data_IF_457028004046
#
_entry.id   IF_457028004046
#
_cell.length_a   1.000
_cell.length_b   1.000
_cell.length_c   1.000
_cell.angle_alpha   90.00
_cell.angle_beta   90.00
_cell.angle_gamma   90.00
#
_symmetry.space_group_name_H-M   'P 1'
#
loop_
_entity.id
_entity.type
_entity.pdbx_description
1 polymer ?
#
# COMPACT_ATOMS: atom_id res chain seq x y z
N UNK A 1 23.59 1.67 33.68
CA UNK A 1 23.98 1.65 32.75
C UNK A 1 23.69 1.07 31.73
N UNK A 2 22.38 0.39 31.18
CA UNK A 2 22.31 -0.63 30.39
C UNK A 2 22.29 -0.05 28.83
N UNK A 3 23.11 -0.44 28.17
CA UNK A 3 23.63 0.17 27.13
C UNK A 3 22.50 -0.59 26.00
N UNK A 4 21.85 -0.06 25.70
CA UNK A 4 20.83 -0.58 24.12
C UNK A 4 21.98 -0.84 23.25
N UNK A 5 21.57 -2.27 22.83
CA UNK A 5 22.64 -2.91 21.98
C UNK A 5 22.78 -2.21 20.69
N UNK A 6 23.78 -1.43 20.04
CA UNK A 6 23.67 -1.26 19.02
C UNK A 6 22.82 -1.71 17.83
N UNK A 7 23.41 -2.93 17.76
CA UNK A 7 22.47 -3.51 16.90
C UNK A 7 20.91 -3.12 16.77
N UNK A 8 20.01 -2.80 17.84
CA UNK A 8 18.52 -2.75 17.84
C UNK A 8 18.14 -1.24 17.07
N UNK A 9 19.49 -0.44 17.16
CA UNK A 9 19.14 1.13 16.84
C UNK A 9 19.43 0.55 15.16
N UNK A 10 20.66 -0.09 14.83
CA UNK A 10 20.83 -0.03 13.42
C UNK A 10 20.15 -0.68 12.64
N UNK A 11 19.27 -1.90 13.31
CA UNK A 11 18.15 -2.88 12.43
C UNK A 11 16.86 -1.97 12.07
N UNK A 12 16.86 -0.89 13.06
CA UNK A 12 15.25 0.02 13.11
C UNK A 12 16.02 0.94 11.91
N UNK A 13 17.06 1.54 11.58
CA UNK A 13 17.16 2.48 11.25
C UNK A 13 17.07 1.70 9.72
N UNK A 14 17.83 0.54 9.61
CA UNK A 14 18.23 -0.49 8.38
C UNK A 14 16.73 -0.69 7.89
N UNK A 15 15.46 -0.80 8.71
CA UNK A 15 13.81 -1.18 8.20
C UNK A 15 13.56 0.36 7.50
N UNK A 16 13.95 1.25 8.47
CA UNK A 16 13.22 2.44 8.22
C UNK A 16 14.00 2.96 6.72
N UNK A 17 15.19 2.75 6.30
CA UNK A 17 15.62 2.85 5.29
C UNK A 17 15.34 1.74 4.05
N UNK A 18 14.88 0.46 4.49
CA UNK A 18 14.23 -0.17 3.59
C UNK A 18 12.74 0.49 3.26
N UNK A 19 11.98 0.91 4.16
CA UNK A 19 10.96 1.79 4.05
C UNK A 19 11.05 2.83 3.12
N UNK A 20 12.10 3.58 3.75
CA UNK A 20 12.06 4.95 2.64
C UNK A 20 12.54 4.46 0.91
N UNK A 21 13.15 3.41 0.92
CA UNK A 21 13.57 2.70 -0.15
C UNK A 21 12.96 2.42 -0.76
N UNK A 22 11.61 1.67 -0.26
CA UNK A 22 10.58 0.99 -0.69
C UNK A 22 9.23 1.87 -1.02
N UNK A 23 9.04 2.98 -0.53
CA UNK A 23 8.44 4.42 -0.40
C UNK A 23 8.60 5.54 -1.53
N UNK A 24 10.26 5.85 -1.80
CA UNK A 24 11.32 6.10 -3.02
C UNK A 24 10.79 5.44 -4.40
N UNK A 25 10.69 4.54 -4.09
CA UNK A 25 10.18 3.46 -5.70
C UNK A 25 9.03 3.86 -5.88
N UNK A 26 8.08 3.42 -4.93
CA UNK A 26 6.68 4.19 -5.03
C UNK A 26 6.33 5.25 -5.54
N UNK A 27 7.55 6.26 -5.31
CA UNK A 27 7.57 7.72 -5.94
C UNK A 27 7.96 7.22 -7.50
N UNK A 28 7.98 6.26 -8.67
CA UNK A 28 7.76 6.23 -9.58
C UNK A 28 7.23 7.22 -10.66
N UNK A 29 7.55 8.44 -9.91
CA UNK A 29 8.12 9.74 -11.30
C UNK A 29 9.32 9.37 -12.32
N UNK A 30 9.09 9.36 -13.40
CA UNK A 30 10.55 9.54 -13.90
C UNK A 30 10.98 10.49 -13.43
N UNK A 31 12.65 10.38 -12.48
CA UNK A 31 14.00 10.99 -12.05
C UNK A 31 14.45 11.36 -13.61
N UNK A 32 14.18 12.03 -14.36
CA UNK A 32 14.70 13.10 -15.25
C UNK A 32 16.12 13.79 -14.52
N UNK A 33 17.40 13.62 -14.78
CA UNK A 33 18.54 14.07 -13.98
C UNK A 33 18.03 15.81 -13.40
N UNK A 34 18.77 15.32 -12.24
CA UNK A 34 18.48 16.65 -11.23
C UNK A 34 19.36 18.16 -12.23
N UNK A 35 17.77 18.47 -12.81
CA UNK A 35 18.13 20.06 -12.87
C UNK A 35 17.07 20.65 -12.58
N UNK A 36 17.44 21.70 -11.49
CA UNK A 36 16.37 22.83 -10.72
C UNK A 36 15.18 22.62 -10.83
N UNK A 37 14.46 21.59 -10.60
CA UNK A 37 12.64 21.51 -10.59
C UNK A 37 12.17 22.00 -9.67
N UNK A 38 11.25 22.94 -9.62
CA UNK A 38 10.24 22.74 -8.13
C UNK A 38 9.74 21.32 -7.63
N UNK A 39 9.75 21.06 -6.50
CA UNK A 39 9.19 20.33 -5.58
C UNK A 39 8.15 19.56 -6.49
N UNK A 40 8.44 18.21 -6.65
CA UNK A 40 7.29 17.47 -7.55
C UNK A 40 5.99 17.75 -6.74
N UNK A 41 5.00 18.99 -6.95
CA UNK A 41 3.74 18.34 -6.50
C UNK A 41 3.44 17.99 -6.31
N UNK A 42 1.96 17.49 -5.47
CA UNK A 42 1.11 15.98 -5.63
C UNK A 42 0.26 16.98 -6.64
N UNK A 43 0.49 16.93 -7.81
CA UNK A 43 -0.42 17.49 -9.04
C UNK A 43 -1.77 17.11 -9.30
N UNK A 44 -2.94 17.31 -8.69
CA UNK A 44 -4.08 16.71 -9.39
C UNK A 44 -4.01 16.39 -10.46
N UNK A 45 -4.71 15.12 -11.01
CA UNK A 45 -4.94 14.86 -12.47
C UNK A 45 -5.56 16.32 -13.49
N UNK A 46 -5.02 16.93 -14.17
CA UNK A 46 -5.38 17.75 -15.23
C UNK A 46 -6.97 17.45 -16.06
N UNK A 47 -8.19 18.16 -15.97
CA UNK A 47 -8.99 17.72 -16.14
C UNK A 47 -8.97 17.78 -17.97
N UNK A 48 -8.46 15.92 -18.27
CA UNK A 48 -8.41 15.93 -19.90
C UNK A 48 -9.99 16.62 -20.44
N UNK A 49 -9.23 17.02 -21.90
CA UNK A 49 -10.37 17.67 -22.96
C UNK A 49 -11.11 16.26 -23.52
N UNK A 50 -12.06 15.12 -23.20
CA UNK A 50 -12.28 14.62 -23.97
C UNK A 50 -13.45 14.67 -24.94
N UNK A 51 -12.75 14.44 -26.67
CA UNK A 51 -13.75 14.51 -27.50
C UNK A 51 -13.75 13.43 -28.34
N UNK A 52 -15.06 13.01 -28.75
CA UNK A 52 -15.50 12.31 -29.60
C UNK A 52 -15.29 12.19 -31.17
N UNK A 53 -14.54 11.94 -31.63
CA UNK A 53 -13.55 11.53 -33.03
C UNK A 53 -14.73 11.54 -33.83
N UNK A 54 -15.17 12.71 -34.63
CA UNK A 54 -16.60 12.27 -35.58
C UNK A 54 -16.40 11.25 -36.63
N UNK A 55 -15.18 10.83 -36.95
CA UNK A 55 -14.56 10.20 -38.16
C UNK A 55 -14.93 8.59 -37.88
N UNK A 56 -14.69 8.16 -36.36
CA UNK A 56 -14.74 6.94 -36.29
C UNK A 56 -15.06 6.24 -34.46
N UNK A 57 -15.99 7.80 -34.09
CA UNK A 57 -16.82 7.46 -32.68
C UNK A 57 -15.70 7.05 -31.84
N UNK A 58 -14.47 7.44 -31.87
CA UNK A 58 -13.61 7.18 -31.01
C UNK A 58 -13.49 8.32 -29.45
N UNK A 59 -13.29 8.15 -28.01
CA UNK A 59 -13.13 9.39 -27.57
C UNK A 59 -11.56 9.16 -27.44
N UNK A 60 -11.57 10.47 -28.02
CA UNK A 60 -9.80 11.09 -27.82
C UNK A 60 -9.68 11.80 -26.93
N UNK A 61 -8.66 12.04 -26.22
CA UNK A 61 -8.12 12.65 -24.93
C UNK A 61 -6.91 13.67 -25.20
N UNK A 62 -7.42 14.94 -24.80
CA UNK A 62 -6.71 15.92 -25.76
C UNK A 62 -6.22 16.66 -23.81
N UNK A 63 -4.60 16.79 -24.28
CA UNK A 63 -4.18 17.83 -23.33
C UNK A 63 -4.62 19.19 -23.01
N UNK A 64 -5.06 19.76 -21.84
CA UNK A 64 -6.16 20.78 -21.67
C UNK A 64 -4.97 22.18 -22.52
N UNK A 65 -3.91 21.97 -21.97
CA UNK A 65 -2.82 22.96 -21.92
C UNK A 65 -2.25 22.83 -23.76
N UNK A 66 -2.39 22.32 -24.55
CA UNK A 66 -1.65 21.44 -25.59
C UNK A 66 -2.80 21.45 -26.70
N UNK A 67 -3.76 20.97 -26.35
CA UNK A 67 -4.98 20.44 -27.20
C UNK A 67 -4.38 19.17 -28.06
N UNK A 68 -3.39 18.67 -28.03
CA UNK A 68 -2.37 17.44 -28.53
C UNK A 68 -3.17 16.21 -27.72
N UNK A 69 -3.45 14.90 -28.83
CA UNK A 69 -3.92 13.58 -28.32
C UNK A 69 -2.85 13.08 -27.33
N UNK A 70 -3.58 12.68 -25.96
CA UNK A 70 -2.52 11.99 -25.33
C UNK A 70 -3.11 10.29 -25.47
N UNK A 71 -1.61 9.84 -25.72
CA UNK A 71 -1.92 7.97 -26.09
C UNK A 71 -2.53 7.38 -24.69
N UNK A 72 -3.68 6.85 -25.06
CA UNK A 72 -4.20 6.10 -24.30
C UNK A 72 -4.04 5.00 -23.81
N UNK A 73 -3.38 4.15 -22.89
CA UNK A 73 -3.80 2.91 -22.90
C UNK A 73 -4.69 1.88 -22.26
N UNK A 74 -4.53 0.52 -22.07
CA UNK A 74 -5.16 -0.39 -21.95
C UNK A 74 -6.03 -0.01 -20.41
N UNK A 75 -5.14 0.83 -19.72
CA UNK A 75 -5.63 0.91 -18.10
C UNK A 75 -5.43 0.31 -16.82
N UNK A 76 -4.50 -1.03 -17.27
CA UNK A 76 -4.44 -2.61 -16.95
C UNK A 76 -3.75 -1.62 -15.31
N UNK A 77 -4.37 -2.39 -14.33
CA UNK A 77 -3.44 -2.63 -13.26
C UNK A 77 -2.99 -4.16 -12.43
N UNK A 78 -3.19 -5.08 -13.58
CA UNK A 78 -3.17 -6.47 -13.33
C UNK A 78 -4.00 -6.92 -12.67
N UNK A 79 -4.70 -6.77 -11.95
CA UNK A 79 -6.12 -7.35 -11.34
C UNK A 79 -6.87 -8.11 -12.13
N UNK A 80 -6.94 -8.05 -13.65
CA UNK A 80 -8.07 -9.09 -14.59
C UNK A 80 -9.02 -7.88 -14.75
N UNK A 81 -9.67 -8.72 -15.44
CA UNK A 81 -11.70 -8.47 -15.06
C UNK A 81 -12.55 -9.67 -14.93
N UNK A 82 -13.51 -9.50 -14.10
CA UNK A 82 -15.24 -10.96 -13.69
C UNK A 82 -13.78 -11.67 -12.83
N UNK A 83 -13.85 -12.87 -13.40
CA UNK A 83 -12.94 -14.14 -12.98
C UNK A 83 -11.95 -14.38 -13.84
N UNK A 84 -11.55 -13.43 -14.71
CA UNK A 84 -10.24 -13.87 -15.17
C UNK A 84 -8.74 -14.78 -14.24
N UNK A 85 -7.93 -15.17 -14.69
CA UNK A 85 -6.68 -15.90 -14.23
C UNK A 85 -5.99 -14.93 -12.93
N UNK A 86 -5.94 -13.47 -13.32
CA UNK A 86 -5.28 -12.63 -12.70
C UNK A 86 -6.31 -12.21 -10.89
N UNK A 87 -7.51 -11.91 -11.16
CA UNK A 87 -8.71 -11.55 -10.51
C UNK A 87 -8.41 -12.78 -9.76
N UNK A 88 -8.66 -14.09 -9.97
CA UNK A 88 -8.69 -15.45 -9.05
C UNK A 88 -7.45 -15.39 -8.02
N UNK A 89 -6.02 -15.37 -8.75
CA UNK A 89 -4.90 -14.94 -7.95
C UNK A 89 -5.46 -14.20 -6.86
N UNK A 90 -5.45 -12.89 -7.21
CA UNK A 90 -6.09 -12.06 -5.86
C UNK A 90 -6.64 -12.41 -5.00
N UNK A 91 -8.04 -12.86 -5.97
CA UNK A 91 -9.23 -13.40 -4.51
C UNK A 91 -8.09 -14.56 -3.69
N UNK A 92 -7.64 -15.58 -4.00
CA UNK A 92 -7.07 -16.26 -3.44
C UNK A 92 -5.87 -16.20 -2.52
N UNK A 93 -5.28 -14.77 -2.99
CA UNK A 93 -4.07 -14.16 -1.80
C UNK A 93 -5.12 -13.70 -0.47
N UNK A 94 -5.99 -12.97 -1.33
CA UNK A 94 -6.40 -12.13 0.16
C UNK A 94 -7.32 -13.03 1.01
N UNK A 95 -7.85 -13.91 0.67
CA UNK A 95 -8.41 -15.27 1.77
C UNK A 95 -7.53 -15.67 2.19
N UNK A 96 -6.27 -15.95 1.92
CA UNK A 96 -4.99 -17.05 2.16
C UNK A 96 -4.21 -16.37 3.25
N UNK A 97 -3.82 -15.22 3.00
CA UNK A 97 -3.21 -14.14 3.37
C UNK A 97 -4.13 -13.29 4.77
N UNK A 98 -5.37 -12.90 4.41
CA UNK A 98 -6.42 -12.24 5.31
C UNK A 98 -7.05 -12.58 6.05
N UNK A 99 -8.05 -13.78 5.83
CA UNK A 99 -8.30 -14.84 6.67
C UNK A 99 -7.26 -15.01 8.06
N UNK A 100 -6.03 -15.59 7.80
CA UNK A 100 -5.05 -16.00 9.42
C UNK A 100 -4.56 -14.80 9.58
N UNK A 101 -4.44 -13.37 9.04
CA UNK A 101 -4.27 -12.13 9.86
C UNK A 101 -5.48 -11.37 10.86
N UNK A 102 -6.87 -12.28 9.96
CA UNK A 102 -7.88 -11.73 10.76
C UNK A 102 -8.26 -12.48 12.08
N UNK A 103 -7.85 -13.72 11.81
CA UNK A 103 -8.74 -14.93 13.04
C UNK A 103 -7.23 -15.27 13.69
N UNK A 104 -6.20 -15.83 13.22
CA UNK A 104 -4.87 -15.83 14.08
C UNK A 104 -4.35 -15.03 14.52
N UNK A 105 -4.08 -13.87 13.99
CA UNK A 105 -3.49 -12.78 14.63
C UNK A 105 -2.27 -13.28 15.00
N UNK A 106 -1.30 -12.56 16.10
CA UNK A 106 -0.10 -13.08 16.45
C UNK A 106 0.43 -14.15 16.20
N UNK A 107 -0.40 -15.44 16.78
CA UNK A 107 0.24 -16.69 16.84
C UNK A 107 1.09 -17.52 16.29
N UNK A 108 1.17 -16.99 15.32
CA UNK A 108 2.48 -16.88 13.73
C UNK A 108 3.68 -15.81 13.41
N UNK A 109 4.57 -15.45 14.24
CA UNK A 109 4.70 -14.10 14.08
C UNK A 109 5.53 -14.15 12.77
N UNK A 110 5.86 -15.47 12.44
CA UNK A 110 7.07 -15.28 11.18
C UNK A 110 5.87 -14.97 9.69
N UNK A 111 4.46 -16.07 10.66
CA UNK A 111 3.30 -15.18 9.12
C UNK A 111 3.45 -14.22 8.88
N UNK A 112 3.20 -13.74 10.19
CA UNK A 112 2.12 -12.04 9.96
C UNK A 112 3.71 -11.22 10.06
N UNK A 113 4.83 -11.02 10.19
CA UNK A 113 6.00 -10.24 9.62
C UNK A 113 6.03 -10.45 8.21
N UNK A 114 6.25 -11.71 7.63
CA UNK A 114 6.50 -11.97 6.24
C UNK A 114 5.06 -11.59 5.73
N UNK A 115 3.76 -11.81 6.24
CA UNK A 115 2.58 -10.93 5.34
C UNK A 115 2.36 -9.53 5.59
N UNK A 116 3.04 -9.17 6.20
CA UNK A 116 3.13 -7.28 6.25
C UNK A 116 4.29 -6.79 5.46
N UNK A 117 5.60 -7.40 5.72
CA UNK A 117 6.47 -7.05 4.34
C UNK A 117 6.16 -7.45 3.20
N UNK A 118 5.76 -8.74 2.96
CA UNK A 118 5.09 -9.17 1.77
C UNK A 118 4.25 -8.12 1.28
N UNK A 119 3.38 -7.60 1.90
CA UNK A 119 2.09 -6.86 1.41
C UNK A 119 2.89 -5.22 1.29
N UNK A 120 3.73 -4.92 2.06
CA UNK A 120 4.29 -3.37 2.02
C UNK A 120 4.83 -3.23 0.34
N UNK A 121 5.71 -4.59 0.04
CA UNK A 121 6.41 -4.52 -1.00
C UNK A 121 5.80 -5.04 -1.94
N UNK A 122 4.69 -6.12 -1.96
CA UNK A 122 3.27 -5.87 -3.04
C UNK A 122 2.89 -4.07 -3.58
N UNK A 123 2.59 -3.76 -2.14
CA UNK A 123 1.46 -2.35 -2.54
C UNK A 123 2.87 -1.59 -3.30
N UNK A 124 4.04 -1.88 -2.93
CA UNK A 124 4.82 -0.75 -3.60
C UNK A 124 5.41 -1.01 -5.21
N UNK A 125 5.42 -2.38 -5.18
CA UNK A 125 5.59 -2.79 -6.57
C UNK A 125 4.68 -2.54 -7.52
N UNK A 126 3.57 -2.72 -6.86
CA UNK A 126 1.93 -2.69 -7.81
C UNK A 126 1.55 -1.22 -8.05
N UNK A 127 2.29 -0.29 -7.33
CA UNK A 127 1.84 1.09 -7.31
C UNK A 127 2.78 1.72 -8.60
N UNK A 128 4.38 0.95 -7.91
CA UNK A 128 5.25 1.88 -9.83
C UNK A 128 5.03 1.58 -10.69
N UNK A 129 4.39 0.31 -10.86
CA UNK A 129 4.28 -0.09 -12.31
C UNK A 129 2.82 0.18 -12.76
N UNK A 130 1.40 0.46 -11.85
CA UNK A 130 0.36 1.33 -11.94
C UNK A 130 0.78 2.94 -12.44
N UNK A 131 1.97 3.36 -11.82
CA UNK A 131 2.41 4.43 -12.24
C UNK A 131 3.46 5.05 -13.60
N UNK A 132 4.13 3.91 -14.42
CA UNK A 132 5.11 3.94 -15.11
C UNK A 132 4.48 2.81 -16.33
N UNK A 133 3.05 2.11 -16.34
CA UNK A 133 3.34 1.06 -17.38
C UNK A 133 2.79 2.27 -18.66
N UNK A 134 3.27 2.19 -19.55
CA UNK A 134 3.32 3.01 -21.13
C UNK A 134 1.59 2.74 -21.38
N UNK A 135 1.16 3.49 -22.99
CA UNK A 135 -0.27 3.34 -23.55
C UNK A 135 0.18 2.24 -23.98
N UNK A 136 0.99 1.06 -24.31
CA UNK A 136 1.08 -0.37 -25.27
C UNK A 136 0.24 -1.07 -24.27
N UNK A 137 0.65 -0.66 -22.57
CA UNK A 137 0.09 -1.91 -21.79
C UNK A 137 1.46 -2.83 -21.83
N UNK A 138 0.93 -3.57 -20.46
CA UNK A 138 1.64 -5.12 -19.98
C UNK A 138 0.49 -5.25 -19.72
N UNK A 139 0.81 -6.94 -20.55
CA UNK A 139 -0.61 -8.56 -20.26
C UNK A 139 -0.83 -7.85 -18.77
N UNK A 140 -1.67 -8.33 -18.45
CA UNK A 140 -2.51 -8.28 -16.61
C UNK A 140 -1.77 -9.28 -16.07
N UNK A 141 -1.76 -10.79 -16.82
CA UNK A 141 -0.90 -12.32 -15.80
C UNK A 141 0.60 -11.71 -15.37
N UNK A 142 1.39 -11.47 -16.74
CA UNK A 142 2.68 -11.18 -15.98
C UNK A 142 2.55 -9.87 -15.09
N UNK A 143 1.95 -9.01 -15.25
CA UNK A 143 1.95 -8.13 -14.08
C UNK A 143 1.68 -8.48 -12.76
N UNK A 144 0.34 -9.22 -12.34
CA UNK A 144 -0.11 -9.78 -11.69
C UNK A 144 0.94 -11.12 -10.99
N UNK A 145 1.92 -12.08 -11.89
CA UNK A 145 3.07 -12.63 -11.10
C UNK A 145 4.42 -11.84 -10.87
N UNK A 146 4.59 -10.40 -11.35
CA UNK A 146 5.75 -10.09 -10.72
C UNK A 146 5.02 -9.74 -9.38
N UNK A 147 4.05 -8.60 -9.43
CA UNK A 147 3.40 -8.25 -7.94
C UNK A 147 3.59 -9.94 -6.91
N UNK A 148 2.92 -10.59 -6.88
CA UNK A 148 2.59 -11.96 -6.59
C UNK A 148 4.24 -12.15 -5.84
N UNK A 149 5.23 -12.15 -6.64
CA UNK A 149 6.55 -12.48 -6.83
C UNK A 149 7.36 -12.09 -6.02
N UNK A 150 7.11 -10.57 -5.82
CA UNK A 150 7.27 -9.29 -4.99
C UNK A 150 7.11 -9.29 -3.59
N UNK A 151 5.70 -9.91 -3.66
CA UNK A 151 5.32 -10.36 -1.98
C UNK A 151 5.72 -11.27 -1.54
N UNK A 152 5.85 -12.59 -2.30
CA UNK A 152 6.82 -13.56 -2.27
C UNK A 152 7.92 -13.88 -1.55
N UNK A 153 8.57 -13.05 -2.06
CA UNK A 153 9.65 -12.19 -1.75
C UNK A 153 10.03 -11.26 -0.39
N UNK A 154 9.03 -10.55 -0.53
CA UNK A 154 8.93 -9.64 0.75
C UNK A 154 8.56 -10.21 2.29
N UNK A 155 7.67 -10.89 1.38
CA UNK A 155 7.48 -12.63 2.84
C UNK A 155 8.55 -13.16 3.62
N UNK A 156 9.05 -13.71 2.63
CA UNK A 156 10.40 -14.56 2.58
C UNK A 156 11.33 -13.68 4.09
N UNK A 157 11.27 -12.48 3.49
CA UNK A 157 12.18 -11.28 3.84
C UNK A 157 11.93 -10.93 5.35
N UNK A 158 9.99 -10.73 5.29
CA UNK A 158 9.60 -10.14 6.67
C UNK A 158 9.93 -11.56 7.76
N UNK A 159 10.11 -13.03 7.15
CA UNK A 159 9.89 -14.52 8.08
C UNK A 159 11.04 -14.55 8.72
N UNK A 160 12.40 -13.77 8.18
CA UNK A 160 13.39 -14.48 9.08
C UNK A 160 13.40 -13.21 10.44
N UNK A 161 14.29 -13.93 11.03
CA UNK A 161 14.47 -13.18 12.70
C UNK A 161 15.31 -11.99 12.46
N UNK A 162 15.78 -11.24 11.90
CA UNK A 162 16.36 -9.96 12.05
C UNK A 162 15.42 -8.93 11.32
N UNK A 163 14.79 -9.79 10.58
CA UNK A 163 13.60 -8.41 10.26
C UNK A 163 12.05 -8.09 11.10
N UNK A 164 12.19 -9.34 12.15
CA UNK A 164 11.14 -9.35 13.30
C UNK A 164 10.69 -7.75 13.88
N UNK A 165 11.31 -7.28 13.81
CA UNK A 165 10.98 -5.75 14.60
C UNK A 165 10.68 -4.87 13.33
N UNK A 166 10.79 -5.33 12.56
CA UNK A 166 11.28 -4.39 11.05
C UNK A 166 9.50 -4.56 10.29
N UNK A 167 9.31 -6.07 10.49
CA UNK A 167 8.09 -6.73 9.84
C UNK A 167 6.93 -6.32 11.07
N UNK A 168 7.26 -6.15 12.30
CA UNK A 168 5.91 -5.89 13.31
C UNK A 168 5.73 -4.07 13.27
N UNK A 169 7.16 -3.27 12.85
CA UNK A 169 6.22 -2.15 12.70
C UNK A 169 5.70 -1.75 11.40
N UNK A 170 6.08 -2.29 10.36
CA UNK A 170 5.48 -2.10 8.79
C UNK A 170 4.15 -3.11 8.84
N UNK A 171 3.92 -3.69 9.74
CA UNK A 171 2.46 -4.74 10.16
C UNK A 171 1.65 -3.28 11.20
N UNK A 172 2.33 -2.10 11.51
CA UNK A 172 2.25 -1.23 12.42
C UNK A 172 1.30 -0.33 11.38
N UNK A 173 2.69 -0.12 10.44
CA UNK A 173 1.86 1.36 9.30
C UNK A 173 0.60 0.52 8.58
N UNK A 174 0.93 -0.64 8.11
CA UNK A 174 0.01 -1.04 7.31
C UNK A 174 -1.42 -1.16 8.17
N UNK A 175 -1.47 -1.21 9.56
CA UNK A 175 -2.62 -1.44 10.14
C UNK A 175 -3.25 0.04 10.56
N UNK A 176 -2.26 0.94 10.30
CA UNK A 176 -2.95 2.27 10.04
C UNK A 176 -3.62 2.45 8.81
N UNK A 177 -2.29 2.33 7.74
CA UNK A 177 -3.04 2.72 6.33
C UNK A 177 -4.13 2.34 5.81
N UNK A 178 -4.60 0.77 6.44
CA UNK A 178 -5.82 -0.55 5.91
C UNK A 178 -6.93 0.40 6.63
N UNK A 179 -6.70 0.87 7.90
CA UNK A 179 -8.26 1.53 8.61
C UNK A 179 -8.41 3.00 7.56
N UNK A 180 -7.25 3.53 7.52
CA UNK A 180 -7.56 5.04 6.93
C UNK A 180 -8.17 5.41 5.42
N UNK A 181 -7.38 4.15 5.10
CA UNK A 181 -7.85 3.46 3.36
C UNK A 181 -9.58 2.96 3.37
N UNK A 182 -10.17 2.29 4.39
CA UNK A 182 -11.49 2.10 4.25
C UNK A 182 -12.69 3.61 4.29
N UNK A 183 -11.79 4.19 5.73
CA UNK A 183 -13.01 5.71 5.81
C UNK A 183 -12.60 6.45 4.15
N UNK A 184 -11.40 6.29 4.20
CA UNK A 184 -11.57 7.50 2.83
C UNK A 184 -12.40 7.23 1.42
N UNK A 185 -12.27 5.80 1.05
CA UNK A 185 -13.30 4.74 0.10
C UNK A 185 -14.19 4.54 0.71
N UNK A 186 -15.25 4.78 1.81
CA UNK A 186 -16.54 4.79 1.95
C UNK A 186 -17.11 5.69 1.41
N UNK A 187 -16.42 6.51 0.17
CA UNK A 187 -17.43 7.27 -0.40
C UNK A 187 -17.05 6.98 -2.01
N UNK A 188 -17.85 7.58 -2.81
CA UNK A 188 -17.93 7.14 -4.45
C UNK A 188 -17.09 7.87 -4.73
N UNK A 189 -16.41 9.03 -4.45
CA UNK A 189 -15.22 10.14 -4.95
C UNK A 189 -14.40 10.83 -3.79
N UNK A 190 -13.92 9.49 -3.06
CA UNK A 190 -13.00 9.54 -2.02
C UNK A 190 -13.76 10.60 -1.31
N UNK A 191 -13.45 10.68 0.14
CA UNK A 191 -13.45 11.76 1.28
C UNK A 191 -13.73 12.74 0.99
N UNK A 192 -12.50 13.58 0.26
CA UNK A 192 -12.44 14.52 -0.35
C UNK A 192 -12.12 14.72 -1.84
N UNK A 193 -13.40 15.21 -2.51
CA UNK A 193 -13.06 14.84 -3.81
C UNK A 193 -12.57 16.11 -4.38
N UNK A 194 -12.57 17.16 -3.71
CA UNK A 194 -11.69 18.83 -4.55
C UNK A 194 -10.77 18.44 -5.22
N UNK A 195 -10.32 18.99 -6.08
CA UNK A 195 -8.83 18.31 -7.15
C UNK A 195 -8.07 18.52 -6.40
N UNK A 196 -7.95 20.31 -5.56
CA UNK A 196 -6.97 21.41 -5.23
C UNK A 196 -6.17 20.38 -3.56
N UNK A 197 -7.64 19.36 -3.13
CA UNK A 197 -7.20 18.89 -1.60
C UNK A 197 -6.87 17.47 -1.91
N UNK A 198 -6.76 16.86 -3.10
CA UNK A 198 -6.79 15.28 -3.23
C UNK A 198 -5.62 14.66 -2.24
N UNK A 199 -4.76 15.80 -2.11
CA UNK A 199 -3.35 15.27 -1.13
C UNK A 199 -3.71 15.28 0.00
N UNK A 200 -4.68 15.72 0.50
CA UNK A 200 -5.40 15.53 2.23
C UNK A 200 -5.71 14.09 1.93
N UNK A 201 -6.01 13.75 1.55
CA UNK A 201 -6.76 11.94 1.63
C UNK A 201 -5.37 11.13 2.09
N UNK A 202 -4.31 11.42 0.94
CA UNK A 202 -2.69 10.45 1.38
C UNK A 202 -2.41 11.30 2.51
N UNK A 203 -2.32 12.44 3.03
CA UNK A 203 -2.04 13.26 4.42
C UNK A 203 -2.56 12.31 5.29
N UNK A 204 -4.08 11.67 5.49
CA UNK A 204 -4.47 11.46 6.21
C UNK A 204 -4.10 9.99 6.40
N UNK A 205 -4.33 9.32 5.21
CA UNK A 205 -3.57 8.08 5.15
C UNK A 205 -2.05 7.81 5.76
N UNK A 206 -0.88 8.41 5.65
CA UNK A 206 0.14 8.34 5.96
C UNK A 206 0.02 8.71 7.29
N UNK A 207 -0.78 9.53 8.02
CA UNK A 207 -0.26 10.06 9.18
C UNK A 207 -1.06 9.27 9.98
N UNK A 208 -2.02 8.25 9.89
CA UNK A 208 -2.65 7.01 10.34
C UNK A 208 -1.58 6.13 9.97
N UNK A 209 -0.81 5.52 9.25
CA UNK A 209 0.39 4.77 9.03
C UNK A 209 1.34 5.04 10.03
N UNK A 210 1.57 6.38 10.11
CA UNK A 210 3.08 6.78 10.95
C UNK A 210 2.63 6.93 12.46
N UNK A 211 1.35 7.07 12.78
CA UNK A 211 0.78 7.01 13.73
C UNK A 211 0.87 5.45 14.79
N UNK A 212 0.30 4.56 14.01
CA UNK A 212 -0.15 3.19 14.33
C UNK A 212 1.25 2.43 14.16
N UNK A 213 2.30 2.81 13.01
CA UNK A 213 3.69 2.40 12.93
C UNK A 213 4.45 2.79 14.16
N UNK A 214 4.21 3.95 15.28
CA UNK A 214 5.22 4.55 16.08
C UNK A 214 4.80 4.75 16.98
N UNK A 215 3.44 4.00 17.53
CA UNK A 215 2.40 3.49 18.56
C UNK A 215 3.38 1.94 18.88
N UNK A 216 3.09 1.32 17.97
CA UNK A 216 3.98 -0.13 17.54
C UNK A 216 5.38 -0.56 18.23
N UNK A 217 6.24 0.91 17.08
CA UNK A 217 7.65 0.55 17.27
C UNK A 217 8.03 1.48 19.08
N UNK A 218 7.50 2.50 19.30
CA UNK A 218 8.05 2.81 20.56
C UNK A 218 7.31 2.18 21.74
N UNK A 219 6.45 1.23 21.78
CA UNK A 219 6.26 0.47 22.72
C UNK A 219 7.58 -0.62 22.60
N UNK A 220 7.35 -1.22 21.88
CA UNK A 220 8.70 -2.58 21.84
C UNK A 220 9.73 -1.74 22.30
N UNK A 221 10.47 -0.55 22.25
CA UNK A 221 11.40 0.01 23.07
C UNK A 221 11.78 -0.10 24.50
N UNK A 222 10.80 0.17 25.48
CA UNK A 222 10.56 0.00 26.66
C UNK A 222 10.96 -1.05 26.98
N UNK A 223 10.61 -2.14 26.67
CA UNK A 223 10.72 -3.98 27.46
C UNK A 223 12.82 -3.61 27.04
N UNK A 224 13.64 -3.12 26.12
CA UNK A 224 14.47 -3.60 26.50
C UNK A 224 15.41 -2.30 26.89
N UNK A 225 14.81 -1.53 27.58
CA UNK A 225 15.46 -0.18 28.07
C UNK A 225 15.26 -0.56 30.39
N UNK A 226 16.37 -1.95 30.19
CA UNK A 226 16.83 -1.82 32.07
C UNK A 226 15.75 -1.73 32.57
N UNK A 227 14.77 -2.08 32.80
CA UNK A 227 13.81 -1.99 34.25
C UNK A 227 14.65 -2.97 35.12
N UNK A 228 15.33 -2.30 36.22
CA UNK A 228 15.47 -2.68 37.57
C UNK A 228 14.38 -3.36 38.13
N UNK A 229 14.70 -4.04 39.42
CA UNK A 229 13.86 -5.05 40.10
C UNK A 229 12.13 -4.87 40.25
N UNK A 230 12.05 -3.33 40.90
CA UNK A 230 11.02 -3.22 41.00
C UNK A 230 9.76 -3.12 39.60
N UNK A 231 9.98 -2.60 38.54
CA UNK A 231 8.83 -3.25 37.56
C UNK A 231 8.91 -3.82 36.93
N UNK A 232 9.16 -5.34 37.23
CA UNK A 232 8.15 -6.73 36.83
C UNK A 232 6.88 -6.40 36.92
N UNK A 233 5.97 -6.12 37.42
CA UNK A 233 4.69 -5.53 37.49
C UNK A 233 4.15 -4.77 35.95
N UNK A 234 4.93 -3.42 36.26
CA UNK A 234 4.74 -3.07 34.93
C UNK A 234 4.98 -3.65 33.40
N UNK A 235 6.08 -4.45 33.49
CA UNK A 235 6.48 -5.30 31.94
C UNK A 235 5.41 -6.11 31.67
N UNK A 236 4.95 -6.85 32.57
CA UNK A 236 3.57 -8.07 32.36
C UNK A 236 2.25 -7.05 31.39
N UNK A 237 2.26 -6.13 32.56
CA UNK A 237 1.25 -5.52 31.72
C UNK A 237 1.24 -4.92 29.91
N UNK A 238 2.89 -4.22 30.52
CA UNK A 238 3.46 -3.79 28.86
C UNK A 238 3.61 -5.14 27.87
N UNK A 239 3.60 -6.19 28.23
CA UNK A 239 3.94 -7.00 26.91
C UNK A 239 2.50 -7.61 26.59
N UNK A 240 1.25 -7.77 27.14
CA UNK A 240 -0.17 -7.55 27.14
C UNK A 240 -0.71 -6.00 26.04
N UNK A 241 -0.25 -5.25 26.22
CA UNK A 241 -0.31 -3.63 25.77
C UNK A 241 0.31 -3.81 24.02
N UNK A 242 1.03 -4.40 23.80
CA UNK A 242 2.24 -4.82 22.81
C UNK A 242 1.64 -5.57 21.73
N UNK A 243 0.96 -6.50 22.53
CA UNK A 243 0.13 -7.80 21.74
C UNK A 243 -1.19 -7.23 21.34
N UNK A 244 -1.87 -6.83 22.08
CA UNK A 244 -3.02 -6.35 21.57
C UNK A 244 -2.91 -5.44 20.39
N UNK A 245 -2.52 -4.23 20.39
CA UNK A 245 -1.83 -3.54 19.52
C UNK A 245 -1.38 -4.33 17.93
N UNK A 246 -0.57 -5.54 18.42
CA UNK A 246 -0.47 -5.89 16.67
C UNK A 246 -0.90 -6.78 16.77
N UNK A 247 -2.48 -7.20 17.39
CA UNK A 247 -3.38 -8.14 16.94
C UNK A 247 -4.59 -7.19 16.18
N UNK A 248 -4.77 -5.89 16.83
CA UNK A 248 -5.48 -4.86 16.24
C UNK A 248 -5.50 -4.93 14.65
N UNK A 249 -3.38 -4.50 14.68
CA UNK A 249 -3.18 -4.20 13.33
C UNK A 249 -3.00 -5.31 11.96
N UNK A 250 -3.07 -6.38 12.66
CA UNK A 250 -3.08 -7.83 12.18
C UNK A 250 -4.59 -7.98 11.66
N UNK A 251 -5.78 -7.77 12.54
CA UNK A 251 -6.78 -7.73 12.22
C UNK A 251 -7.40 -6.43 11.33
N UNK A 252 -7.20 -5.61 11.55
CA UNK A 252 -7.22 -4.46 10.72
C UNK A 252 -7.04 -4.65 9.02
N UNK A 253 -5.75 -5.31 8.56
CA UNK A 253 -4.76 -5.69 7.72
C UNK A 253 -5.81 -6.84 6.97
N UNK A 254 -6.23 -7.64 7.77
CA UNK A 254 -7.10 -8.85 7.64
C UNK A 254 -7.73 -9.12 6.90
N UNK A 255 -8.77 -8.09 7.86
CA UNK A 255 -10.40 -7.56 7.36
C UNK A 255 -10.47 -6.87 5.93
N UNK A 256 -9.71 -6.03 5.94
CA UNK A 256 -9.37 -5.34 4.69
C UNK A 256 -9.05 -6.23 3.40
N UNK A 257 -8.19 -7.10 3.46
CA UNK A 257 -8.03 -8.11 2.27
C UNK A 257 -9.50 -8.99 2.66
N UNK A 258 -9.88 -9.54 3.50
CA UNK A 258 -10.85 -10.46 3.59
C UNK A 258 -12.11 -9.31 2.29
N UNK A 259 -12.60 -8.22 2.95
CA UNK A 259 -13.60 -7.02 2.68
C UNK A 259 -12.94 -7.00 0.62
N UNK A 260 -11.59 -7.07 0.54
CA UNK A 260 -11.19 -6.99 -0.56
C UNK A 260 -11.67 -8.12 -1.71
N UNK A 261 -11.09 -9.19 -1.34
CA UNK A 261 -11.70 -10.52 -2.09
C UNK A 261 -13.09 -10.60 -2.29
N UNK A 262 -14.03 -10.01 -1.54
CA UNK A 262 -15.49 -10.49 -1.32
C UNK A 262 -15.64 -9.25 -2.58
N UNK A 263 -15.32 -8.04 -2.11
CA UNK A 263 -15.37 -6.86 -3.24
C UNK A 263 -14.98 -7.53 -4.61
N UNK A 264 -13.64 -8.55 -5.17
CA UNK A 264 -13.60 -8.44 -5.75
C UNK A 264 -14.41 -9.45 -6.62
N UNK A 265 -14.77 -10.40 -5.99
CA UNK A 265 -15.96 -11.97 -6.26
C UNK A 265 -17.33 -11.40 -6.35
N UNK A 266 -17.90 -10.25 -5.95
CA UNK A 266 -18.93 -9.68 -5.76
C UNK A 266 -19.59 -8.83 -7.21
N UNK A 267 -18.55 -7.72 -6.85
CA UNK A 267 -18.39 -6.93 -7.88
C UNK A 267 -17.83 -6.78 -8.88
N UNK A 268 -16.84 -7.71 -9.95
CA UNK A 268 -15.83 -8.13 -10.64
C UNK A 268 -14.90 -6.74 -10.33
N UNK A 269 -14.57 -6.05 -9.86
CA UNK A 269 -13.73 -4.85 -9.50
C UNK A 269 -14.58 -3.76 -9.58
N UNK A 270 -15.45 -3.78 -9.66
CA UNK A 270 -16.59 -2.11 -10.05
C UNK A 270 -16.44 -1.48 -8.32
N UNK A 271 -16.09 -2.25 -7.16
CA UNK A 271 -16.31 -1.41 -5.96
C UNK A 271 -14.78 -1.19 -5.22
N UNK A 272 -14.55 -1.57 -3.69
CA UNK A 272 -13.16 -1.34 -3.29
C UNK A 272 -12.25 -1.26 -3.97
N UNK A 273 -12.20 -2.13 -4.94
CA UNK A 273 -10.54 -2.25 -5.69
C UNK A 273 -10.44 -0.89 -7.03
N UNK A 274 -12.15 -0.62 -7.43
CA UNK A 274 -12.01 0.57 -8.14
C UNK A 274 -11.57 2.06 -7.48
N UNK A 275 -12.00 2.33 -6.52
CA UNK A 275 -11.81 3.15 -5.27
C UNK A 275 -10.17 2.91 -5.64
N UNK A 276 -9.32 1.99 -4.91
CA UNK A 276 -7.82 1.82 -4.83
C UNK A 276 -7.21 1.90 -6.12
N UNK A 277 -7.75 1.93 -7.34
CA UNK A 277 -7.49 2.27 -8.61
C UNK A 277 -7.21 4.10 -8.72
N UNK A 278 -8.34 4.63 -8.06
CA UNK A 278 -8.78 5.84 -8.29
C UNK A 278 -7.25 6.91 -7.45
N UNK A 279 -7.21 6.27 -5.89
CA UNK A 279 -6.03 6.66 -4.74
C UNK A 279 -5.05 6.16 -5.64
N UNK A 280 -4.40 5.33 -6.26
CA UNK A 280 -3.02 5.35 -6.44
C UNK A 280 -2.78 4.95 -7.54
N UNK A 281 -3.73 5.41 -8.53
CA UNK A 281 -3.21 5.86 -10.19
C UNK A 281 -3.00 7.08 -10.65
N UNK A 282 -1.84 7.54 -10.93
CA UNK A 282 -1.41 8.96 -11.31
C UNK A 282 -0.92 8.95 -12.88
N UNK A 283 -1.49 7.86 -13.33
CA UNK A 283 -0.74 7.71 -14.48
C UNK A 283 -1.71 8.50 -15.92
N UNK A 284 -1.30 9.19 -16.77
CA UNK A 284 -1.79 9.84 -17.60
C UNK A 284 -2.36 9.34 -18.88
N UNK A 285 -2.24 8.00 -19.16
CA UNK A 285 -2.12 7.30 -20.01
C UNK A 285 -3.54 6.59 -19.52
N UNK A 286 -4.28 6.74 -18.55
CA UNK A 286 -5.11 5.74 -17.89
C UNK A 286 -6.03 6.70 -17.84
N UNK A 287 -6.42 7.61 -18.38
CA UNK A 287 -7.75 8.57 -18.21
C UNK A 287 -9.00 8.44 -19.13
N UNK A 288 -8.98 7.48 -19.78
CA UNK A 288 -10.45 6.98 -20.60
C UNK A 288 -10.82 6.13 -20.09
N UNK A 289 -9.65 4.63 -19.18
CA UNK A 289 -10.89 3.93 -18.78
C UNK A 289 -11.47 4.23 -17.40
N UNK A 290 -11.72 5.21 -16.92
CA UNK A 290 -12.57 5.73 -16.01
C UNK A 290 -13.22 6.84 -16.20
N UNK A 291 -13.78 7.59 -17.23
CA UNK A 291 -14.80 8.30 -17.74
C UNK A 291 -16.17 7.74 -17.90
#
# INVERSE_FOLDING_TARGET
MACSRPSDLFWTVVALLVFAFYALCAQASPLTPFHSLPLPALIPRASPVVTSNPLNGSTEILDPSTKQPIPQGPGTDGSGSGFSPPAVLWIMYCVVVGCPLLVAGIRGWRFTTGAAVGLATGVCAWSAFINTVSGTGIPDLPLTLIVLGSILAGSIFGALPFMRVGGITVLGILGGLAAAMRIIVVKDNLLISSPSAFSVNWLLIAGAGVVSGGLTTWKQRMGIVGVSPPWRQYYAHWRTTVRSLQVVCAASVGSFLVALALDLALHKQDGLSRALRFLFDRNSAHLAVRA
#
